data_IF_205925515905
#
_entry.id   IF_205925515905
#
_cell.length_a   1.000
_cell.length_b   1.000
_cell.length_c   1.000
_cell.angle_alpha   90.00
_cell.angle_beta   90.00
_cell.angle_gamma   90.00
#
_symmetry.space_group_name_H-M   'P 1'
#
loop_
_entity.id
_entity.type
_entity.pdbx_description
1 polymer ?
#
# COMPACT_ATOMS: atom_id res chain seq x y z
N UNK A 1 -14.03 32.47 -7.59
CA UNK A 1 -14.08 30.84 -7.53
C UNK A 1 -12.50 30.55 -6.95
N UNK A 2 -12.73 30.55 -5.83
CA UNK A 2 -11.66 30.37 -4.73
C UNK A 2 -10.26 29.34 -5.32
N UNK A 3 -10.75 28.50 -6.58
CA UNK A 3 -10.18 27.51 -7.10
C UNK A 3 -8.56 28.27 -7.80
N UNK A 4 -8.62 29.48 -8.05
CA UNK A 4 -7.24 30.65 -8.77
C UNK A 4 -5.99 30.02 -7.80
N UNK A 5 -4.84 29.89 -8.69
CA UNK A 5 -3.55 29.00 -8.35
C UNK A 5 -2.63 30.58 -7.40
N UNK A 6 -3.62 31.65 -6.80
CA UNK A 6 -3.13 33.12 -5.80
C UNK A 6 -3.64 32.92 -4.35
N UNK A 7 -5.09 31.91 -4.58
CA UNK A 7 -5.41 32.64 -3.18
C UNK A 7 -5.17 30.69 -2.14
N UNK A 8 -4.43 31.43 -0.93
CA UNK A 8 -5.12 30.08 -0.13
C UNK A 8 -6.04 30.04 0.28
N UNK A 9 -6.70 28.93 0.21
CA UNK A 9 -7.93 28.42 1.06
C UNK A 9 -8.02 28.36 2.55
N UNK A 10 -8.31 29.20 3.13
CA UNK A 10 -8.59 28.68 4.88
C UNK A 10 -9.90 29.42 5.08
N UNK A 11 -10.26 29.48 6.90
CA UNK A 11 -11.85 30.02 7.62
C UNK A 11 -11.53 30.98 6.71
N UNK A 12 -10.96 32.11 6.97
CA UNK A 12 -11.02 33.38 6.52
C UNK A 12 -11.16 33.58 4.78
N UNK A 13 -10.63 33.48 4.07
CA UNK A 13 -10.58 33.26 3.00
C UNK A 13 -12.16 32.62 2.30
N UNK A 14 -12.44 31.77 2.96
CA UNK A 14 -13.48 30.70 2.14
C UNK A 14 -14.78 31.77 2.99
N UNK A 15 -14.65 32.07 4.30
CA UNK A 15 -15.63 32.89 5.17
C UNK A 15 -16.03 34.17 3.99
N UNK A 16 -15.42 34.90 3.72
CA UNK A 16 -15.24 35.85 2.99
C UNK A 16 -15.64 35.97 1.42
N UNK A 17 -15.87 34.77 0.66
CA UNK A 17 -16.53 35.08 -0.16
C UNK A 17 -17.87 34.22 0.19
N UNK A 18 -17.93 33.32 0.54
CA UNK A 18 -19.42 33.10 1.50
C UNK A 18 -20.28 34.08 2.04
N UNK A 19 -19.68 35.20 2.11
CA UNK A 19 -20.34 36.35 2.55
C UNK A 19 -20.58 37.28 1.48
N UNK A 20 -19.66 36.84 0.81
CA UNK A 20 -20.03 38.30 -0.80
C UNK A 20 -21.38 36.96 -1.64
N UNK A 21 -21.21 35.74 -1.66
CA UNK A 21 -22.29 35.43 -2.07
C UNK A 21 -23.70 35.04 -1.35
N UNK A 22 -23.57 35.52 -0.18
CA UNK A 22 -24.72 35.67 0.69
C UNK A 22 -25.06 34.30 1.20
N UNK A 23 -24.45 33.34 1.16
CA UNK A 23 -24.60 31.83 1.70
C UNK A 23 -23.98 31.45 2.90
N UNK A 24 -23.03 32.33 3.60
CA UNK A 24 -22.42 32.37 5.05
C UNK A 24 -23.81 31.92 6.34
N UNK A 25 -24.66 32.84 6.23
CA UNK A 25 -25.55 32.40 7.18
C UNK A 25 -26.51 31.16 6.95
N UNK A 26 -26.13 30.79 5.66
CA UNK A 26 -27.63 29.13 5.66
C UNK A 26 -26.38 28.02 6.37
N UNK A 27 -25.14 28.10 6.03
CA UNK A 27 -24.15 27.07 6.60
C UNK A 27 -24.02 27.17 8.15
N UNK A 28 -24.24 27.98 8.61
CA UNK A 28 -24.51 28.27 10.19
C UNK A 28 -22.78 29.30 10.76
N UNK A 29 -22.73 29.83 9.65
CA UNK A 29 -21.96 31.23 10.08
C UNK A 29 -20.27 30.80 10.01
N UNK A 30 -19.65 31.71 10.50
CA UNK A 30 -18.08 31.30 10.43
C UNK A 30 -17.94 30.52 11.67
N UNK A 31 -18.76 30.33 13.14
CA UNK A 31 -18.57 29.63 13.93
C UNK A 31 -18.70 27.69 13.81
N UNK A 32 -19.61 27.67 12.54
CA UNK A 32 -19.51 26.33 11.80
C UNK A 32 -18.23 25.95 11.30
N UNK A 33 -17.74 27.15 10.13
CA UNK A 33 -16.42 26.60 9.51
C UNK A 33 -15.12 26.82 9.77
N UNK A 34 -15.31 27.11 11.92
CA UNK A 34 -14.21 27.12 12.85
C UNK A 34 -14.24 25.63 13.11
N UNK A 35 -15.53 25.22 13.52
CA UNK A 35 -16.04 23.91 14.49
C UNK A 35 -15.07 22.45 13.47
N UNK A 36 -15.28 22.75 12.00
CA UNK A 36 -14.93 21.72 10.69
C UNK A 36 -13.34 21.86 11.38
N UNK A 37 -12.69 22.95 11.57
CA UNK A 37 -11.42 22.57 11.98
C UNK A 37 -11.03 21.99 13.13
N UNK A 38 -11.83 21.54 14.19
CA UNK A 38 -11.48 20.92 15.61
C UNK A 38 -11.77 20.01 15.23
N UNK A 39 -12.83 19.13 14.12
CA UNK A 39 -13.16 17.42 14.14
C UNK A 39 -12.21 16.82 13.72
N UNK A 40 -11.30 17.09 12.50
CA UNK A 40 -10.49 16.78 11.36
C UNK A 40 -8.92 16.21 12.21
N UNK A 41 -8.46 15.04 12.35
CA UNK A 41 -7.05 14.70 12.65
C UNK A 41 -6.15 15.11 12.06
N UNK A 42 -4.75 15.44 12.99
CA UNK A 42 -3.71 16.54 12.45
C UNK A 42 -2.97 15.82 11.54
N UNK A 43 -3.31 14.12 11.14
CA UNK A 43 -2.34 13.49 10.61
C UNK A 43 -3.35 12.60 9.35
N UNK A 44 -3.72 13.44 8.53
CA UNK A 44 -4.67 13.41 7.15
C UNK A 44 -4.32 12.30 6.42
N UNK A 45 -5.25 11.21 6.39
CA UNK A 45 -5.63 10.55 4.80
C UNK A 45 -6.75 11.22 3.85
N UNK A 46 -6.74 12.45 3.71
CA UNK A 46 -7.94 13.29 3.16
C UNK A 46 -8.33 12.49 2.11
N UNK A 47 -8.01 11.26 1.39
CA UNK A 47 -8.42 10.46 0.88
C UNK A 47 -9.17 9.31 1.52
N UNK A 48 -8.82 8.98 2.58
CA UNK A 48 -9.33 7.63 2.82
C UNK A 48 -11.08 8.30 3.66
N UNK A 49 -10.81 9.39 3.93
CA UNK A 49 -12.19 10.27 4.46
C UNK A 49 -13.19 10.34 3.58
N UNK A 50 -12.01 11.17 2.21
CA UNK A 50 -13.43 11.41 0.68
C UNK A 50 -13.87 10.02 0.49
N UNK A 51 -12.99 8.78 0.25
CA UNK A 51 -13.56 7.65 -0.26
C UNK A 51 -14.56 7.44 0.66
N UNK A 52 -14.66 7.44 2.18
CA UNK A 52 -15.98 6.99 3.35
C UNK A 52 -17.25 7.82 2.46
N UNK A 53 -17.09 9.25 2.21
CA UNK A 53 -17.82 10.30 1.38
C UNK A 53 -18.89 9.73 0.58
N UNK A 54 -17.60 9.09 -0.33
CA UNK A 54 -18.23 8.98 -1.81
C UNK A 54 -18.89 7.33 -1.72
N UNK A 55 -18.57 6.51 -0.89
CA UNK A 55 -18.69 5.61 -0.46
C UNK A 55 -20.61 5.46 -0.19
N UNK A 56 -20.71 5.96 0.88
CA UNK A 56 -21.69 6.43 1.52
C UNK A 56 -22.61 7.07 0.98
N UNK A 57 -22.52 8.21 -0.15
CA UNK A 57 -22.97 9.29 -1.33
C UNK A 57 -23.56 7.60 -2.46
N UNK A 58 -22.76 6.81 -3.10
CA UNK A 58 -23.11 6.01 -3.65
C UNK A 58 -24.22 5.20 -3.39
N UNK A 59 -23.83 4.81 -1.71
CA UNK A 59 -25.48 3.63 -1.54
C UNK A 59 -26.86 4.71 -1.17
N UNK A 60 -26.30 6.26 -1.14
CA UNK A 60 -27.53 7.16 -1.24
C UNK A 60 -28.50 7.51 -3.02
N UNK A 61 -27.49 7.27 -3.40
CA UNK A 61 -27.88 6.90 -5.09
C UNK A 61 -28.52 6.06 -5.73
N UNK A 62 -28.33 4.78 -4.85
CA UNK A 62 -28.47 3.26 -5.39
C UNK A 62 -29.99 3.17 -4.37
N UNK A 63 -30.38 3.61 -3.14
CA UNK A 63 -31.58 4.02 -2.88
C UNK A 63 -32.44 4.84 -3.53
N UNK A 64 -32.01 5.91 -4.16
CA UNK A 64 -32.86 6.75 -4.91
C UNK A 64 -33.69 6.14 -6.31
N UNK A 65 -32.36 5.61 -7.06
CA UNK A 65 -32.44 4.87 -8.00
C UNK A 65 -33.68 3.57 -8.12
N UNK A 66 -32.98 3.13 -6.94
CA UNK A 66 -33.94 1.47 -6.57
C UNK A 66 -35.58 2.48 -6.49
N UNK A 67 -35.61 3.21 -5.08
CA UNK A 67 -37.11 3.92 -4.96
C UNK A 67 -37.75 4.22 -6.39
N UNK A 68 -37.20 5.01 -6.87
CA UNK A 68 -37.80 5.46 -8.31
C UNK A 68 -38.50 4.24 -9.50
N UNK A 69 -37.96 3.19 -9.66
CA UNK A 69 -37.65 2.38 -10.23
C UNK A 69 -39.24 1.04 -9.75
N UNK A 70 -39.12 1.07 -8.71
CA UNK A 70 -40.36 1.00 -7.70
C UNK A 70 -41.23 1.77 -7.85
N UNK A 71 -41.31 3.11 -7.40
CA UNK A 71 -42.70 4.10 -7.83
C UNK A 71 -43.09 3.87 -9.75
N UNK A 72 -42.07 3.78 -10.71
CA UNK A 72 -42.81 3.65 -11.56
C UNK A 72 -43.49 2.39 -12.15
N UNK A 73 -42.45 0.98 -10.93
CA UNK A 73 -43.41 -0.06 -11.25
C UNK A 73 -44.91 -0.57 -10.93
N UNK A 74 -45.27 0.67 -9.88
CA UNK A 74 -46.77 0.80 -9.25
C UNK A 74 -47.43 1.88 -10.26
N UNK A 75 -47.32 2.81 -10.71
CA UNK A 75 -47.94 3.75 -11.70
C UNK A 75 -48.40 2.98 -13.26
N UNK A 76 -48.05 2.16 -13.42
CA UNK A 76 -48.11 1.02 -14.57
C UNK A 76 -48.83 2.06 -16.02
N UNK A 77 -48.26 3.22 -16.01
CA UNK A 77 -48.31 3.84 -17.37
C UNK A 77 -47.50 3.58 -18.35
N UNK A 78 -46.29 2.92 -18.46
CA UNK A 78 -45.28 2.76 -19.34
C UNK A 78 -45.37 1.18 -19.37
N UNK A 79 -45.10 0.44 -21.02
CA UNK A 79 -44.87 -0.64 -21.30
C UNK A 79 -43.90 -1.03 -20.36
N UNK A 80 -43.72 -2.62 -20.33
CA UNK A 80 -43.04 -3.16 -19.60
C UNK A 80 -41.42 -3.39 -19.86
N UNK A 81 -41.18 -3.25 -21.27
CA UNK A 81 -40.08 -3.59 -21.66
C UNK A 81 -39.31 -1.88 -21.94
N UNK A 82 -39.93 -0.70 -21.72
CA UNK A 82 -39.58 0.07 -21.53
C UNK A 82 -38.94 0.98 -19.74
N UNK A 83 -39.67 0.17 -18.98
CA UNK A 83 -39.30 0.36 -17.73
C UNK A 83 -38.49 -0.77 -17.29
N UNK A 84 -38.18 -1.72 -18.22
CA UNK A 84 -36.72 -2.69 -17.59
C UNK A 84 -35.51 -1.74 -18.79
N UNK A 85 -35.87 -0.81 -19.31
CA UNK A 85 -34.55 -0.05 -19.89
C UNK A 85 -34.43 0.92 -19.32
N UNK A 86 -35.40 1.95 -18.51
CA UNK A 86 -34.96 2.79 -17.40
C UNK A 86 -34.48 2.39 -16.55
N UNK A 87 -34.76 1.03 -15.69
CA UNK A 87 -34.38 0.75 -14.93
C UNK A 87 -32.82 0.22 -14.69
N UNK A 88 -32.57 -0.39 -15.83
CA UNK A 88 -31.16 -0.78 -16.63
C UNK A 88 -30.47 0.50 -16.61
N UNK A 89 -30.83 1.72 -16.74
CA UNK A 89 -30.20 2.89 -16.99
C UNK A 89 -29.60 3.29 -15.97
N UNK A 90 -30.38 3.37 -15.13
CA UNK A 90 -30.39 4.22 -13.65
C UNK A 90 -29.42 3.51 -12.90
N UNK A 91 -29.00 1.74 -13.02
CA UNK A 91 -28.25 0.83 -12.40
C UNK A 91 -26.81 1.68 -13.28
N UNK A 92 -27.01 1.39 -14.60
CA UNK A 92 -25.47 1.68 -15.03
C UNK A 92 -24.64 2.69 -14.31
N UNK A 93 -25.51 4.08 -14.49
CA UNK A 93 -25.37 5.73 -14.11
C UNK A 93 -24.56 5.65 -13.01
N UNK A 94 -25.41 4.78 -11.46
CA UNK A 94 -24.39 4.82 -10.70
C UNK A 94 -23.64 3.83 -10.78
N UNK A 95 -23.16 2.52 -11.09
CA UNK A 95 -21.89 1.95 -10.97
C UNK A 95 -20.91 3.17 -12.44
N UNK A 96 -21.17 3.47 -13.62
CA UNK A 96 -19.89 4.44 -14.00
C UNK A 96 -19.53 5.54 -12.67
N UNK A 97 -19.68 6.20 -11.82
CA UNK A 97 -19.26 6.98 -10.83
C UNK A 97 -17.84 6.37 -10.00
N UNK A 98 -17.93 5.05 -10.41
CA UNK A 98 -16.88 3.89 -9.79
C UNK A 98 -15.89 3.85 -10.51
N UNK A 99 -15.94 4.12 -12.14
CA UNK A 99 -15.01 4.09 -13.22
C UNK A 99 -13.37 4.98 -12.64
N UNK A 100 -12.92 4.12 -12.41
CA UNK A 100 -10.90 4.01 -12.36
C UNK A 100 -10.81 4.83 -12.99
N UNK A 101 -9.43 5.56 -13.08
CA UNK A 101 -9.09 6.56 -14.35
C UNK A 101 -8.71 5.33 -15.69
N UNK A 102 -9.44 5.76 -16.76
CA UNK A 102 -9.86 4.96 -17.79
C UNK A 102 -8.15 5.20 -18.56
N UNK A 103 -8.41 5.73 -20.16
CA UNK A 103 -6.83 5.53 -20.78
C UNK A 103 -6.66 7.08 -20.14
N UNK A 104 -4.94 7.19 -19.94
CA UNK A 104 -4.93 8.51 -19.64
C UNK A 104 -3.85 8.85 -20.78
N UNK A 105 -3.87 10.20 -21.58
CA UNK A 105 -3.11 10.47 -23.27
C UNK A 105 -1.67 10.50 -22.71
N UNK A 106 -1.24 10.26 -23.69
CA UNK A 106 0.59 10.16 -24.01
C UNK A 106 1.16 11.44 -23.28
N UNK A 107 0.33 12.40 -23.84
CA UNK A 107 0.75 13.84 -23.78
C UNK A 107 0.70 14.47 -22.01
N UNK A 108 -0.04 13.65 -21.31
CA UNK A 108 0.44 13.87 -20.05
C UNK A 108 1.23 13.17 -19.30
N UNK A 109 1.45 11.90 -20.09
CA UNK A 109 2.82 10.84 -19.33
C UNK A 109 3.88 11.29 -19.35
N UNK A 110 4.28 11.73 -21.03
CA UNK A 110 5.41 11.59 -21.41
C UNK A 110 6.37 12.95 -20.87
N UNK A 111 6.17 13.73 -20.63
CA UNK A 111 6.44 15.44 -20.05
C UNK A 111 7.31 14.70 -18.65
N UNK A 112 6.11 14.44 -17.64
CA UNK A 112 6.39 14.17 -16.20
C UNK A 112 7.88 12.77 -16.39
N UNK A 113 7.36 11.83 -16.87
CA UNK A 113 8.32 10.48 -17.42
C UNK A 113 10.06 11.23 -17.68
N UNK A 114 10.11 12.14 -18.74
CA UNK A 114 11.23 12.66 -19.03
C UNK A 114 11.67 13.69 -18.08
N UNK A 115 11.48 13.95 -17.14
CA UNK A 115 11.74 15.04 -16.11
C UNK A 115 12.14 14.23 -14.90
N UNK A 116 11.62 13.18 -14.97
CA UNK A 116 12.05 11.88 -13.98
C UNK A 116 13.46 10.95 -14.16
N UNK A 117 13.81 11.14 -15.48
CA UNK A 117 14.58 10.46 -15.92
C UNK A 117 16.13 11.30 -16.07
N UNK A 118 15.22 12.66 -16.74
CA UNK A 118 17.00 13.85 -16.23
C UNK A 118 17.07 13.88 -14.91
N UNK A 119 16.29 13.85 -13.69
CA UNK A 119 16.91 13.93 -12.63
C UNK A 119 17.50 12.24 -12.28
N UNK A 120 17.20 11.33 -12.39
CA UNK A 120 17.87 10.35 -12.65
C UNK A 120 19.60 10.64 -13.09
N UNK A 121 19.35 10.85 -13.87
CA UNK A 121 20.98 11.09 -14.85
C UNK A 121 21.83 12.34 -13.94
N UNK A 122 20.82 13.09 -13.49
CA UNK A 122 21.77 14.25 -13.13
C UNK A 122 22.48 13.41 -11.44
N UNK A 123 21.89 12.61 -10.73
CA UNK A 123 22.16 11.64 -9.39
C UNK A 123 23.53 10.93 -9.81
N UNK A 124 23.50 9.86 -11.26
CA UNK A 124 24.66 8.89 -11.93
C UNK A 124 24.78 7.63 -10.21
N UNK A 125 23.32 7.62 -9.71
CA UNK A 125 23.50 6.18 -8.91
C UNK A 125 23.76 5.23 -9.74
N UNK A 126 24.20 4.19 -9.31
CA UNK A 126 24.35 2.90 -9.96
C UNK A 126 23.19 1.56 -9.46
N UNK A 127 22.95 2.26 -8.60
CA UNK A 127 21.54 1.55 -7.97
C UNK A 127 20.47 2.62 -7.34
N UNK A 128 19.53 2.56 -8.12
CA UNK A 128 17.94 3.60 -8.13
C UNK A 128 17.14 2.95 -7.25
N UNK A 129 16.89 1.40 -7.06
CA UNK A 129 15.93 0.88 -6.55
C UNK A 129 16.38 0.15 -5.07
N UNK A 130 16.01 -0.31 -4.14
CA UNK A 130 16.18 -1.14 -3.16
C UNK A 130 17.31 -2.11 -3.80
N UNK A 131 18.54 -2.59 -2.97
CA UNK A 131 19.91 -2.97 -3.04
C UNK A 131 19.37 -4.08 -2.33
N UNK A 132 19.90 -5.17 -3.47
CA UNK A 132 19.68 -6.51 -2.95
C UNK A 132 21.05 -7.30 -1.87
N UNK A 133 22.00 -6.15 -1.93
CA UNK A 133 23.66 -6.33 -1.33
C UNK A 133 24.20 -7.10 -2.43
N UNK A 134 23.80 -7.79 -3.25
CA UNK A 134 24.49 -8.75 -4.80
C UNK A 134 25.05 -7.73 -5.50
N UNK A 135 26.24 -6.87 -5.74
CA UNK A 135 26.92 -6.13 -6.78
C UNK A 135 26.63 -6.33 -7.73
N UNK A 136 26.52 -7.82 -8.57
CA UNK A 136 26.91 -8.25 -10.04
C UNK A 136 24.91 -8.41 -10.02
N UNK A 137 24.16 -8.56 -8.91
CA UNK A 137 22.96 -8.55 -9.25
C UNK A 137 22.32 -7.18 -9.25
N UNK A 138 22.86 -6.15 -8.22
CA UNK A 138 22.11 -5.09 -8.56
C UNK A 138 23.04 -4.43 -9.79
N UNK A 139 24.14 -4.66 -10.22
CA UNK A 139 24.35 -4.35 -11.71
C UNK A 139 23.66 -4.22 -12.63
N UNK A 140 23.07 -5.23 -12.78
CA UNK A 140 22.15 -5.93 -13.75
C UNK A 140 20.51 -5.27 -13.60
N UNK A 141 20.24 -4.98 -11.98
CA UNK A 141 18.86 -4.64 -12.00
C UNK A 141 18.25 -2.88 -11.53
N UNK A 142 19.78 -2.54 -11.23
CA UNK A 142 20.06 -0.90 -10.38
C UNK A 142 19.17 -1.25 -9.14
N UNK A 143 19.32 -2.36 -8.60
CA UNK A 143 18.26 -2.47 -7.61
C UNK A 143 16.70 -3.23 -7.65
N UNK A 144 15.91 -3.19 -6.71
CA UNK A 144 14.58 -3.31 -6.87
C UNK A 144 13.28 -2.44 -7.08
N UNK A 145 12.68 -2.28 -8.15
CA UNK A 145 12.24 -0.64 -8.14
C UNK A 145 10.68 -0.75 -7.58
N UNK A 146 9.69 0.27 -7.07
CA UNK A 146 8.54 0.22 -6.73
C UNK A 146 7.72 -0.46 -7.82
N UNK A 147 6.94 -0.99 -7.46
CA UNK A 147 5.47 -1.31 -8.47
C UNK A 147 5.57 -2.57 -9.52
N UNK A 148 7.25 -2.75 -9.20
CA UNK A 148 7.46 -4.63 -10.13
C UNK A 148 7.02 -5.86 -8.67
N UNK A 149 6.99 -6.65 -9.98
CA UNK A 149 6.51 -7.95 -9.27
C UNK A 149 7.85 -8.97 -9.35
N UNK A 150 8.17 -9.08 -8.48
CA UNK A 150 9.88 -10.10 -9.03
C UNK A 150 9.72 -11.71 -8.57
N UNK A 151 9.89 -12.42 -9.42
CA UNK A 151 9.80 -14.29 -8.97
C UNK A 151 10.73 -14.56 -8.97
N UNK A 152 11.08 -15.30 -7.89
CA UNK A 152 12.47 -16.08 -7.50
C UNK A 152 11.92 -17.38 -7.75
N UNK A 153 11.58 -17.84 -8.99
CA UNK A 153 11.79 -19.39 -8.94
C UNK A 153 12.75 -20.10 -8.93
N UNK A 154 12.94 -21.72 -8.60
CA UNK A 154 13.80 -22.70 -8.46
C UNK A 154 13.47 -24.19 -7.78
N UNK A 155 13.86 -25.33 -8.08
CA UNK A 155 13.74 -26.21 -7.62
C UNK A 155 13.65 -26.41 -5.67
N UNK A 156 13.04 -27.41 -4.97
CA UNK A 156 13.15 -27.66 -3.54
C UNK A 156 14.67 -27.77 -3.56
N UNK A 157 15.45 -27.33 -2.42
CA UNK A 157 16.16 -27.08 -2.13
C UNK A 157 17.64 -26.25 -2.36
N UNK A 158 17.01 -25.45 -3.69
CA UNK A 158 18.32 -24.72 -4.46
C UNK A 158 18.17 -22.92 -3.75
N UNK A 159 18.01 -23.30 -2.27
CA UNK A 159 18.28 -22.00 -1.35
C UNK A 159 17.76 -20.44 -1.72
N UNK A 160 16.57 -20.48 -2.11
CA UNK A 160 15.42 -19.85 -2.96
C UNK A 160 15.15 -18.90 -1.33
N UNK A 161 14.09 -19.28 -0.46
CA UNK A 161 14.05 -18.52 1.12
C UNK A 161 15.77 -17.96 1.62
N UNK A 162 17.01 -18.69 1.50
CA UNK A 162 18.04 -18.21 1.79
C UNK A 162 18.77 -17.11 0.91
N UNK A 163 18.57 -17.03 -0.39
CA UNK A 163 18.56 -15.40 -1.08
C UNK A 163 17.58 -14.53 -0.62
N UNK A 164 16.30 -14.82 -0.52
CA UNK A 164 14.96 -13.78 0.12
C UNK A 164 15.71 -13.02 1.33
N UNK A 165 15.65 -14.05 2.62
CA UNK A 165 16.69 -13.86 3.67
C UNK A 165 17.66 -12.61 3.58
N UNK A 166 18.99 -13.38 2.71
CA UNK A 166 19.92 -12.30 2.46
C UNK A 166 19.73 -11.24 1.74
N UNK A 167 18.87 -10.94 0.90
CA UNK A 167 18.58 -9.54 0.53
C UNK A 167 17.51 -8.71 1.85
N UNK A 168 16.68 -9.20 2.60
CA UNK A 168 15.89 -8.79 3.40
C UNK A 168 17.16 -8.29 3.96
N UNK A 169 17.83 -8.95 5.10
CA UNK A 169 19.21 -8.97 6.04
C UNK A 169 19.61 -7.51 5.39
N UNK A 170 20.10 -7.40 4.29
CA UNK A 170 21.14 -6.47 3.49
C UNK A 170 20.34 -5.46 3.78
N UNK A 171 19.00 -5.31 2.98
CA UNK A 171 17.76 -4.22 3.24
C UNK A 171 17.75 -3.67 4.24
N UNK A 172 16.94 -4.27 5.45
CA UNK A 172 16.76 -4.35 6.59
C UNK A 172 17.76 -3.38 7.85
N UNK A 173 19.12 -4.00 7.70
CA UNK A 173 20.63 -4.07 8.45
C UNK A 173 21.07 -2.97 7.61
N UNK A 174 21.73 -2.93 6.46
CA UNK A 174 23.15 -2.29 5.71
C UNK A 174 22.14 -0.85 5.30
N UNK A 175 20.91 -0.82 4.89
CA UNK A 175 20.27 0.82 4.59
C UNK A 175 19.28 1.07 5.10
N UNK A 176 18.61 2.51 4.69
CA UNK A 176 17.15 3.08 5.95
C UNK A 176 15.68 2.17 4.92
N UNK A 177 15.70 0.96 4.14
CA UNK A 177 14.70 0.50 3.54
C UNK A 177 13.90 -0.36 4.41
N UNK A 178 12.77 -0.83 4.93
CA UNK A 178 12.44 -1.52 5.58
C UNK A 178 11.00 -3.21 4.61
N UNK A 179 11.44 -3.90 5.12
CA UNK A 179 11.42 -5.28 4.82
C UNK A 179 9.91 -6.20 5.91
N UNK A 180 9.06 -6.68 4.72
CA UNK A 180 8.24 -7.38 4.81
C UNK A 180 8.85 -8.87 5.10
N UNK A 181 8.47 -9.69 5.14
CA UNK A 181 8.20 -11.29 4.73
C UNK A 181 7.24 -11.85 5.55
N UNK A 182 6.60 -12.57 4.39
CA UNK A 182 5.23 -13.63 4.99
C UNK A 182 6.27 -14.77 5.09
N UNK A 183 6.28 -15.99 5.76
CA UNK A 183 7.05 -17.11 5.52
C UNK A 183 5.64 -18.28 6.08
N UNK A 184 5.15 -18.52 5.09
CA UNK A 184 4.28 -19.63 5.13
C UNK A 184 4.55 -20.91 5.03
N UNK A 185 5.68 -21.59 4.59
CA UNK A 185 6.57 -22.42 4.91
C UNK A 185 7.23 -22.97 6.25
N UNK A 186 7.68 -21.65 7.03
CA UNK A 186 8.41 -21.49 8.14
C UNK A 186 8.10 -20.39 9.22
N UNK A 187 8.14 -21.65 10.18
CA UNK A 187 7.95 -21.10 11.77
C UNK A 187 9.16 -19.35 11.48
N UNK A 188 8.85 -18.45 12.07
CA UNK A 188 9.43 -17.50 12.44
C UNK A 188 10.84 -17.44 13.09
N UNK A 189 10.57 -18.03 14.26
CA UNK A 189 12.00 -18.68 14.77
C UNK A 189 12.90 -19.19 13.79
N UNK A 190 12.71 -20.64 13.01
CA UNK A 190 12.98 -20.66 12.17
C UNK A 190 13.66 -19.97 11.07
N UNK A 191 12.92 -18.38 10.85
CA UNK A 191 13.26 -17.26 10.04
C UNK A 191 14.17 -16.49 10.70
N UNK A 192 14.38 -16.02 11.81
CA UNK A 192 15.14 -15.76 12.79
C UNK A 192 16.74 -16.66 12.80
N UNK A 193 16.66 -17.31 13.50
CA UNK A 193 17.89 -18.40 13.69
C UNK A 193 18.64 -18.43 12.34
N UNK A 194 18.21 -18.46 10.98
CA UNK A 194 18.67 -18.51 10.10
C UNK A 194 19.71 -16.96 9.88
N UNK A 195 19.01 -16.11 10.05
CA UNK A 195 19.47 -14.19 9.88
C UNK A 195 20.29 -14.40 10.77
N UNK A 196 20.33 -14.77 12.62
CA UNK A 196 21.53 -14.58 13.46
C UNK A 196 22.27 -15.90 12.92
N UNK A 197 22.04 -17.00 12.41
CA UNK A 197 23.39 -17.34 11.93
C UNK A 197 24.23 -16.96 10.81
N UNK A 198 23.25 -16.38 10.20
CA UNK A 198 24.00 -15.38 8.93
C UNK A 198 25.02 -14.40 8.83
N UNK A 199 24.53 -13.53 9.72
CA UNK A 199 25.03 -12.55 10.49
C UNK A 199 26.36 -12.95 11.40
N UNK A 200 26.13 -13.80 11.99
CA UNK A 200 27.27 -14.32 13.12
C UNK A 200 28.45 -15.48 12.37
N UNK A 201 28.10 -15.34 11.25
CA UNK A 201 28.73 -16.76 10.39
C UNK A 201 28.82 -17.98 10.99
N UNK A 202 28.45 -18.44 11.44
CA UNK A 202 27.91 -19.87 12.65
C UNK A 202 27.23 -21.00 11.27
N UNK A 203 27.58 -21.75 11.70
CA UNK A 203 26.78 -23.09 11.27
C UNK A 203 25.26 -23.33 11.82
N UNK A 204 24.78 -23.36 10.96
CA UNK A 204 23.24 -23.11 11.25
C UNK A 204 22.76 -25.04 12.15
N UNK A 205 23.31 -25.86 11.69
CA UNK A 205 22.98 -27.05 11.91
C UNK A 205 23.66 -27.24 13.92
N UNK A 206 24.90 -26.45 13.92
CA UNK A 206 25.54 -26.68 15.25
C UNK A 206 25.05 -25.86 16.69
N UNK A 207 24.10 -24.59 16.04
CA UNK A 207 23.64 -24.23 16.42
C UNK A 207 22.10 -24.86 17.15
N UNK A 208 21.45 -25.47 16.36
CA UNK A 208 20.49 -26.16 16.18
C UNK A 208 20.14 -27.34 17.20
N UNK A 209 21.84 -27.99 17.07
CA UNK A 209 22.32 -28.88 17.82
C UNK A 209 22.43 -28.63 19.03
N UNK A 210 22.56 -27.32 19.45
CA UNK A 210 23.01 -26.89 20.67
C UNK A 210 24.88 -27.16 21.00
N UNK A 211 25.23 -27.44 20.32
CA UNK A 211 27.18 -28.16 19.85
C UNK A 211 28.27 -26.84 19.91
N UNK A 212 27.46 -25.56 20.57
CA UNK A 212 28.21 -24.30 20.58
C UNK A 212 28.97 -23.85 21.74
N UNK A 213 30.14 -23.57 21.13
CA UNK A 213 31.20 -22.80 22.41
C UNK A 213 30.73 -21.82 23.08
N UNK A 214 31.18 -21.01 23.80
CA UNK A 214 30.94 -19.72 24.82
C UNK A 214 31.30 -18.82 23.66
N UNK A 215 32.52 -18.94 23.11
CA UNK A 215 32.59 -17.58 22.12
C UNK A 215 32.05 -17.89 20.53
N UNK A 216 31.51 -19.05 20.55
CA UNK A 216 30.25 -18.74 19.17
C UNK A 216 28.42 -18.16 19.53
N UNK A 217 28.33 -18.23 21.43
CA UNK A 217 27.53 -18.13 21.49
C UNK A 217 27.42 -16.80 21.89
N UNK A 218 28.76 -16.05 22.24
CA UNK A 218 28.56 -14.32 22.41
C UNK A 218 28.79 -14.07 20.97
N UNK A 219 29.22 -14.42 19.85
CA UNK A 219 28.82 -13.64 18.38
C UNK A 219 27.47 -14.02 18.41
N UNK A 220 26.34 -14.72 18.30
CA UNK A 220 24.65 -15.17 18.63
C UNK A 220 24.52 -13.98 19.38
N UNK A 221 25.05 -13.41 20.99
CA UNK A 221 24.54 -12.22 21.29
C UNK A 221 24.00 -11.03 20.27
N UNK A 222 25.75 -10.51 20.33
CA UNK A 222 26.01 -9.71 19.19
C UNK A 222 25.39 -9.41 18.05
N UNK A 223 24.87 -10.21 17.24
CA UNK A 223 24.24 -10.66 15.69
C UNK A 223 22.60 -10.43 16.53
N UNK A 224 22.01 -10.85 17.41
CA UNK A 224 21.30 -10.64 18.05
C UNK A 224 20.53 -9.52 18.49
N UNK A 225 21.45 -8.20 19.08
CA UNK A 225 21.47 -7.48 19.19
C UNK A 225 21.27 -6.28 17.86
N UNK A 226 22.38 -6.47 16.74
CA UNK A 226 22.59 -5.87 15.53
C UNK A 226 21.11 -6.04 14.94
N UNK A 227 20.73 -7.31 14.75
CA UNK A 227 18.91 -7.82 14.41
C UNK A 227 17.96 -7.43 15.04
N UNK A 228 18.25 -7.15 16.05
CA UNK A 228 16.75 -6.38 16.86
C UNK A 228 16.22 -5.07 16.43
N UNK A 229 17.81 -4.21 15.83
CA UNK A 229 17.28 -2.76 15.39
C UNK A 229 17.45 -2.75 13.94
N UNK A 230 16.85 -4.29 13.34
CA UNK A 230 16.73 -4.02 11.84
C UNK A 230 15.10 -3.81 11.36
N UNK A 231 15.21 -2.94 10.16
CA UNK A 231 13.84 -3.17 9.88
C UNK A 231 12.77 -4.23 8.91
N UNK A 232 13.07 -5.05 9.51
CA UNK A 232 12.81 -6.67 9.05
C UNK A 232 11.45 -7.21 10.12
N UNK A 233 10.34 -7.30 9.39
CA UNK A 233 8.98 -7.79 9.78
C UNK A 233 8.46 -8.99 9.63
N UNK A 234 8.58 -9.98 9.85
CA UNK A 234 7.76 -11.31 9.80
C UNK A 234 6.50 -11.96 10.11
N UNK A 235 6.04 -12.50 9.34
CA UNK A 235 4.56 -12.87 9.63
C UNK A 235 4.82 -13.94 9.33
N UNK A 236 4.02 -15.13 10.39
CA UNK A 236 3.99 -16.94 9.77
C UNK A 236 2.44 -17.59 9.89
N UNK A 237 1.85 -16.33 9.54
CA UNK A 237 0.30 -16.59 9.64
C UNK A 237 -0.03 -17.93 8.41
N UNK A 238 -0.51 -19.10 8.66
CA UNK A 238 -0.13 -19.82 8.10
C UNK A 238 -1.80 -20.05 7.22
N UNK A 239 -2.20 -20.23 5.79
CA UNK A 239 -3.21 -20.55 5.07
C UNK A 239 -3.88 -18.98 4.82
N UNK A 240 -2.72 -18.09 4.66
CA UNK A 240 -2.87 -16.57 4.39
C UNK A 240 -3.86 -16.45 2.87
N UNK A 241 -4.86 -15.97 2.74
CA UNK A 241 -5.42 -15.15 1.81
C UNK A 241 -5.11 -13.86 0.85
N UNK A 242 -4.81 -13.84 0.01
CA UNK A 242 -3.88 -12.82 -0.77
C UNK A 242 -4.86 -11.39 -0.34
N UNK A 243 -6.31 -11.49 0.35
CA UNK A 243 -7.03 -9.69 1.12
C UNK A 243 -6.24 -9.44 2.32
N UNK A 244 -5.90 -10.79 3.10
CA UNK A 244 -5.17 -10.84 4.74
C UNK A 244 -4.11 -10.08 4.32
N UNK A 245 -3.18 -10.64 3.50
CA UNK A 245 -1.79 -10.62 3.11
C UNK A 245 -1.65 -8.68 2.86
N UNK A 246 -2.62 -8.46 1.89
CA UNK A 246 -2.44 -6.69 1.48
C UNK A 246 -3.03 -5.86 2.70
N UNK A 247 -4.29 -6.38 3.35
CA UNK A 247 -4.23 -5.78 4.60
C UNK A 247 -2.69 -5.48 5.47
N UNK A 248 -2.78 -6.51 5.70
CA UNK A 248 -1.48 -6.22 7.23
C UNK A 248 -0.15 -5.58 6.37
N UNK A 249 0.67 -5.80 4.60
CA UNK A 249 1.20 -4.85 4.01
C UNK A 249 0.63 -3.41 4.35
N UNK A 250 -0.50 -3.35 3.57
CA UNK A 250 -0.81 -1.80 4.03
C UNK A 250 -0.51 -1.56 5.45
N UNK A 251 -1.00 -1.84 6.94
CA UNK A 251 -0.99 -1.61 7.89
C UNK A 251 0.29 -1.68 8.08
N UNK A 252 1.46 -2.67 7.64
CA UNK A 252 2.62 -2.16 7.76
C UNK A 252 3.50 -0.73 7.06
N UNK A 253 3.19 -0.86 6.08
CA UNK A 253 3.71 0.33 5.12
C UNK A 253 2.79 1.69 6.17
N UNK A 254 2.00 1.67 6.16
CA UNK A 254 1.15 2.77 7.39
C UNK A 254 2.08 3.07 8.50
N UNK A 255 2.27 1.84 9.33
CA UNK A 255 3.19 2.06 10.92
C UNK A 255 4.62 2.26 10.85
N UNK A 256 5.26 1.75 10.24
CA UNK A 256 6.63 1.59 10.39
C UNK A 256 7.56 1.51 8.51
N UNK A 257 6.56 2.16 7.99
CA UNK A 257 6.96 2.24 6.20
C UNK A 257 7.11 0.86 5.96
N UNK A 258 7.08 0.54 4.39
CA UNK A 258 7.70 -1.05 3.77
C UNK A 258 8.43 -0.39 2.38
N UNK A 259 9.27 -1.01 1.89
CA UNK A 259 9.83 -0.88 0.49
C UNK A 259 10.05 -1.74 -0.20
N UNK A 260 9.71 -3.06 0.40
CA UNK A 260 10.39 -4.28 -0.02
C UNK A 260 9.11 -5.78 0.65
N UNK A 261 8.74 -6.41 -0.11
CA UNK A 261 7.88 -7.46 0.13
C UNK A 261 8.08 -8.93 -0.36
N UNK A 262 8.74 -9.77 0.86
CA UNK A 262 8.93 -11.08 0.31
C UNK A 262 7.51 -11.98 1.05
N UNK A 263 7.65 -13.21 0.01
CA UNK A 263 6.36 -14.37 0.20
C UNK A 263 6.84 -15.51 -0.19
N UNK A 264 7.09 -16.18 0.91
CA UNK A 264 8.08 -17.61 0.91
C UNK A 264 6.92 -18.76 1.19
N UNK A 265 6.37 -19.27 -0.01
CA UNK A 265 5.91 -19.23 -1.32
C UNK A 265 4.55 -19.27 -1.78
N UNK A 266 4.15 -18.55 -2.70
CA UNK A 266 3.26 -18.33 -3.16
C UNK A 266 1.73 -18.94 -3.23
N UNK A 267 2.44 -20.35 -3.85
CA UNK A 267 1.73 -21.64 -4.16
C UNK A 267 0.66 -21.97 -2.76
N UNK A 268 1.02 -21.82 -1.60
CA UNK A 268 0.31 -21.65 -0.18
C UNK A 268 -0.65 -21.07 0.02
N UNK A 269 -0.90 -19.97 -0.94
CA UNK A 269 -1.29 -19.15 -0.70
C UNK A 269 -2.97 -19.44 -0.90
N UNK A 270 -4.23 -19.48 -0.55
CA UNK A 270 -5.81 -19.44 -0.50
C UNK A 270 -6.14 -18.64 -1.38
N UNK A 271 -6.58 -18.91 -2.90
CA UNK A 271 -7.29 -18.29 -3.62
C UNK A 271 -9.07 -18.46 -3.20
N UNK A 272 -8.66 -16.48 -2.20
CA UNK A 272 -10.13 -16.33 -1.90
C UNK A 272 -11.16 -16.81 -2.63
N UNK A 273 -12.65 -17.68 -2.31
CA UNK A 273 -13.57 -17.63 -2.89
C UNK A 273 -14.50 -16.74 -2.90
#
# INVERSE_FOLDING_TARGET
GLNSPFLPVDVLTLSEELQKEGSLEEIGGASYLSSLMDGVPKSLNVEFYARIIKEKSLFRQLILSSAKIISSSFEQKDDADQLLDEAQSAIIEVAEQRIKPGFVPMSMLAPPTIDMIKALRDRKETVTGVPTGFRDLDGLTAGFHNSEFIVIAGRPSMGKTALCLNISQYAGLKTDYSVGFFSLEMAKEQVVLRMLCAEAQLDLKKVRTGFIGEREFEKLKLSGEVLSQAKIFVDETPGLTVMEMKAKARRLKMEQNLDLLFIDYIQLMRAGG
#
